data_IF_657238453435
#
_entry.id   IF_657238453435
#
_cell.length_a   1.000
_cell.length_b   1.000
_cell.length_c   1.000
_cell.angle_alpha   90.00
_cell.angle_beta   90.00
_cell.angle_gamma   90.00
#
_symmetry.space_group_name_H-M   'P 1'
#
loop_
_entity.id
_entity.type
_entity.pdbx_description
1 polymer ?
#
# COMPACT_ATOMS: atom_id res chain seq x y z
N UNK A 1 1.53 -52.96 -25.00
CA UNK A 1 2.37 -52.30 -24.63
C UNK A 1 1.60 -51.01 -24.70
N UNK A 2 1.26 -50.36 -23.46
CA UNK A 2 1.89 -49.58 -22.45
C UNK A 2 2.90 -48.86 -22.91
N UNK A 3 2.72 -47.55 -22.89
CA UNK A 3 3.10 -46.32 -21.66
C UNK A 3 2.20 -45.86 -21.38
N UNK A 4 1.17 -45.43 -20.42
CA UNK A 4 1.01 -43.62 -20.04
C UNK A 4 2.07 -42.97 -19.77
N UNK A 5 2.42 -42.08 -19.52
CA UNK A 5 3.39 -41.56 -18.89
C UNK A 5 2.99 -40.06 -19.55
N UNK A 6 1.87 -39.28 -18.36
CA UNK A 6 2.42 -38.15 -17.53
C UNK A 6 1.38 -38.00 -16.78
N UNK A 7 0.22 -38.14 -16.91
CA UNK A 7 -0.71 -37.61 -15.52
C UNK A 7 -0.68 -37.62 -14.32
N UNK A 8 1.12 -37.56 -13.71
CA UNK A 8 1.22 -37.77 -12.56
C UNK A 8 2.38 -36.91 -12.18
N UNK A 9 2.71 -35.57 -12.95
CA UNK A 9 3.27 -34.44 -12.51
C UNK A 9 2.97 -33.28 -11.65
N UNK A 10 1.63 -33.77 -11.28
CA UNK A 10 0.61 -32.38 -10.63
C UNK A 10 0.22 -32.46 -9.27
N UNK A 11 0.44 -34.27 -8.75
CA UNK A 11 0.09 -34.26 -7.70
C UNK A 11 0.52 -34.33 -6.06
N UNK A 12 2.29 -33.40 -6.53
CA UNK A 12 2.30 -32.88 -5.65
C UNK A 12 2.35 -31.68 -4.54
N UNK A 13 1.75 -30.65 -5.56
CA UNK A 13 1.10 -29.25 -4.95
C UNK A 13 0.01 -29.19 -4.60
N UNK A 14 -0.64 -30.26 -3.41
CA UNK A 14 -1.25 -29.03 -2.54
C UNK A 14 -1.14 -28.15 -2.28
N UNK A 15 -1.78 -27.09 -3.03
CA UNK A 15 -1.34 -25.86 -2.16
C UNK A 15 -2.76 -25.47 -0.81
N UNK A 16 -1.99 -26.21 -0.41
CA UNK A 16 -2.63 -25.50 1.07
C UNK A 16 -2.86 -23.93 1.38
N UNK A 17 -4.13 -23.12 1.25
CA UNK A 17 -4.32 -21.99 1.01
C UNK A 17 -4.20 -21.84 2.31
N UNK A 18 -3.21 -20.88 3.09
CA UNK A 18 -3.05 -20.60 4.61
C UNK A 18 -4.72 -19.92 4.25
N UNK A 19 -5.30 -20.08 4.94
CA UNK A 19 -6.26 -19.55 6.32
C UNK A 19 -6.00 -18.43 6.71
N UNK A 20 -6.40 -17.16 6.71
CA UNK A 20 -6.31 -16.41 7.64
C UNK A 20 -4.93 -15.09 7.57
N UNK A 21 -4.22 -15.45 6.74
CA UNK A 21 -3.57 -14.28 6.06
C UNK A 21 -3.85 -12.98 4.91
N UNK A 22 -4.51 -13.44 3.97
CA UNK A 22 -5.36 -13.16 2.79
C UNK A 22 -5.71 -11.90 3.16
N UNK A 23 -6.47 -11.35 4.61
CA UNK A 23 -7.12 -10.21 5.13
C UNK A 23 -6.65 -8.78 5.09
N UNK A 24 -5.26 -8.91 5.51
CA UNK A 24 -4.70 -7.83 6.42
C UNK A 24 -4.10 -7.16 4.72
N UNK A 25 -3.73 -7.65 3.69
CA UNK A 25 -3.58 -7.25 2.43
C UNK A 25 -4.51 -6.09 1.59
N UNK A 26 -5.22 -6.92 1.52
CA UNK A 26 -6.71 -6.65 1.07
C UNK A 26 -6.88 -5.27 2.19
N UNK A 27 -6.88 -5.39 3.29
CA UNK A 27 -7.37 -4.56 4.20
C UNK A 27 -6.33 -3.65 3.87
N UNK A 28 -5.09 -3.09 3.29
CA UNK A 28 -4.34 -2.56 3.90
C UNK A 28 -4.45 -1.98 2.38
N UNK A 29 -4.71 -2.30 1.52
CA UNK A 29 -5.01 -1.73 -0.11
C UNK A 29 -6.35 -0.97 -0.18
N UNK A 30 -7.36 -1.21 0.80
CA UNK A 30 -8.31 -0.53 1.17
C UNK A 30 -7.85 0.72 1.83
N UNK A 31 -6.83 0.80 2.83
CA UNK A 31 -6.57 2.03 3.25
C UNK A 31 -5.65 2.76 2.49
N UNK A 32 -4.80 2.13 1.85
CA UNK A 32 -3.95 3.21 1.02
C UNK A 32 -4.90 3.88 0.24
N UNK A 33 -6.25 2.93 -1.10
CA UNK A 33 -7.19 3.65 -1.56
C UNK A 33 -7.87 4.73 -0.93
N UNK A 34 -8.32 4.44 0.29
CA UNK A 34 -8.72 5.72 1.42
C UNK A 34 -7.64 6.93 1.42
N UNK A 35 -6.68 6.69 1.34
CA UNK A 35 -5.51 7.64 1.64
C UNK A 35 -5.87 8.59 0.39
N UNK A 36 -5.49 7.73 -0.94
CA UNK A 36 -5.27 8.94 -2.04
C UNK A 36 -6.76 9.90 -2.32
N UNK A 37 -7.35 9.15 -2.60
CA UNK A 37 -9.26 9.75 -1.84
C UNK A 37 -9.19 10.83 -1.27
N UNK A 38 -8.46 10.67 0.70
CA UNK A 38 -8.48 11.78 1.05
C UNK A 38 -7.41 13.02 0.95
N UNK A 39 -6.07 12.43 0.49
CA UNK A 39 -4.85 12.97 -0.26
C UNK A 39 -5.78 14.09 -1.30
N UNK A 40 -6.52 13.68 -2.29
CA UNK A 40 -6.80 14.32 -3.60
C UNK A 40 -7.87 15.51 -2.96
N UNK A 41 -8.56 15.01 -1.63
CA UNK A 41 -9.85 15.72 -1.29
C UNK A 41 -9.10 17.19 -0.66
N UNK A 42 -7.88 16.74 0.22
CA UNK A 42 -6.82 17.62 0.01
C UNK A 42 -6.37 18.70 -0.33
N UNK A 43 -5.76 18.20 -1.54
CA UNK A 43 -4.85 18.83 -3.13
C UNK A 43 -5.88 19.91 -3.51
N UNK A 44 -7.45 19.11 -3.62
CA UNK A 44 -7.86 20.24 -4.32
C UNK A 44 -8.63 21.42 -3.25
N UNK A 45 -8.66 21.26 -1.90
CA UNK A 45 -9.12 22.23 -0.93
C UNK A 45 -7.73 23.06 0.02
N UNK A 46 -6.42 22.33 -0.90
CA UNK A 46 -5.34 23.30 -0.76
C UNK A 46 -5.24 25.00 -0.66
N UNK A 47 -4.61 25.96 0.12
CA UNK A 47 -4.75 27.20 0.36
C UNK A 47 -3.17 27.94 -0.28
N UNK A 48 -2.64 26.57 -1.02
CA UNK A 48 -1.50 26.86 -0.95
C UNK A 48 -0.94 26.14 -2.26
N UNK A 49 -0.48 26.79 -3.08
CA UNK A 49 0.79 25.55 -4.40
C UNK A 49 1.57 25.11 -3.82
N UNK A 50 2.21 25.56 -2.94
CA UNK A 50 3.52 24.42 -2.11
C UNK A 50 3.02 23.18 -1.50
N UNK A 51 1.05 22.92 -0.80
CA UNK A 51 0.29 22.10 -0.23
C UNK A 51 0.00 21.36 -1.25
N UNK A 52 -0.27 22.34 -2.27
CA UNK A 52 -1.29 21.50 -3.31
C UNK A 52 -0.40 20.24 -4.10
N UNK A 53 0.56 20.96 -5.29
CA UNK A 53 1.73 20.14 -5.08
C UNK A 53 2.01 19.00 -4.68
N UNK A 54 2.97 19.26 -3.67
CA UNK A 54 3.65 18.35 -2.33
C UNK A 54 2.68 17.11 -2.22
N UNK A 55 0.95 17.31 -2.33
CA UNK A 55 -0.24 16.45 -1.90
C UNK A 55 -0.13 15.92 -2.87
N UNK A 56 -0.06 16.09 -4.10
CA UNK A 56 -0.29 15.22 -5.53
C UNK A 56 0.54 14.30 -5.92
N UNK A 57 2.12 14.82 -5.55
CA UNK A 57 3.29 13.95 -5.69
C UNK A 57 3.38 13.44 -4.58
N UNK A 58 2.78 13.31 -3.53
CA UNK A 58 2.71 11.97 -2.62
C UNK A 58 1.54 10.93 -3.49
N UNK A 59 0.28 11.43 -3.75
CA UNK A 59 -0.44 10.31 -4.28
C UNK A 59 0.06 9.82 -5.45
N UNK A 60 0.45 10.20 -6.23
CA UNK A 60 1.53 9.62 -7.00
C UNK A 60 2.35 8.73 -6.26
N UNK A 61 2.89 8.40 -5.21
CA UNK A 61 3.94 7.42 -4.78
C UNK A 61 3.12 6.44 -4.08
N UNK A 62 1.94 7.01 -3.39
CA UNK A 62 0.55 6.03 -2.94
C UNK A 62 -0.03 4.98 -4.01
N UNK A 63 -0.17 5.50 -4.95
CA UNK A 63 -0.56 4.93 -6.38
C UNK A 63 0.14 3.61 -6.23
N UNK A 64 1.67 4.25 -6.85
CA UNK A 64 2.83 3.34 -7.40
C UNK A 64 2.99 2.26 -6.36
N UNK A 65 3.07 2.50 -5.40
CA UNK A 65 3.00 1.50 -3.76
C UNK A 65 1.75 0.14 -3.68
N UNK A 66 0.93 0.70 -3.82
CA UNK A 66 -0.21 0.47 -4.01
C UNK A 66 -0.36 -0.76 -4.90
N UNK A 67 -0.21 -0.35 -6.33
CA UNK A 67 0.11 -1.29 -7.14
C UNK A 67 1.26 -2.21 -6.91
N UNK A 68 2.12 -1.90 -6.77
CA UNK A 68 3.53 -3.18 -6.63
C UNK A 68 3.10 -3.72 -5.62
N UNK A 69 2.79 -3.97 -4.55
CA UNK A 69 1.95 -4.50 -3.19
C UNK A 69 1.02 -5.50 -4.01
N UNK A 70 -0.26 -4.81 -4.43
CA UNK A 70 -1.18 -5.91 -5.14
C UNK A 70 -0.52 -6.79 -6.19
N UNK A 71 0.57 -6.35 -6.96
CA UNK A 71 1.17 -7.38 -8.00
C UNK A 71 1.81 -8.28 -7.14
N UNK A 72 2.64 -8.25 -6.50
CA UNK A 72 3.31 -9.04 -6.05
C UNK A 72 2.94 -9.63 -4.95
N UNK A 73 1.92 -9.60 -4.04
CA UNK A 73 0.93 -10.65 -3.15
C UNK A 73 -0.07 -10.99 -4.15
N UNK A 74 -0.30 -10.82 -5.27
CA UNK A 74 -1.02 -11.98 -6.15
C UNK A 74 0.16 -12.67 -7.11
N UNK A 75 1.23 -12.26 -7.35
CA UNK A 75 2.31 -13.15 -7.47
C UNK A 75 2.99 -14.86 -6.66
N UNK A 76 2.66 -14.04 -5.01
CA UNK A 76 2.68 -15.29 -4.31
C UNK A 76 1.21 -16.02 -3.72
N UNK A 77 0.11 -15.21 -3.47
CA UNK A 77 -1.18 -15.53 -2.83
C UNK A 77 -1.77 -15.84 -3.75
N UNK A 78 -1.85 -15.59 -5.38
CA UNK A 78 -3.27 -15.59 -6.38
C UNK A 78 -4.07 -14.32 -6.10
N UNK A 79 -4.78 -14.48 -7.09
CA UNK A 79 -5.38 -13.35 -7.91
C UNK A 79 -6.67 -13.37 -6.82
N UNK A 80 -6.65 -11.52 -6.67
CA UNK A 80 -8.08 -11.27 -5.88
C UNK A 80 -9.35 -11.12 -6.59
N UNK A 81 -10.25 -11.27 -5.64
CA UNK A 81 -11.96 -11.10 -6.70
C UNK A 81 -12.10 -9.73 -6.82
N UNK A 82 -12.67 -10.00 -8.18
CA UNK A 82 -13.35 -8.42 -8.54
C UNK A 82 -13.68 -7.67 -7.83
N UNK A 83 -13.91 -6.43 -7.21
CA UNK A 83 -14.84 -5.01 -6.81
C UNK A 83 -14.37 -5.54 -5.14
N UNK A 84 -12.89 -6.09 -4.90
CA UNK A 84 -12.71 -5.89 -3.35
C UNK A 84 -12.51 -5.00 -2.65
N UNK A 85 -11.78 -3.91 -3.87
CA UNK A 85 -10.85 -2.39 -3.72
C UNK A 85 -12.03 -1.65 -3.28
N UNK A 86 -12.20 -1.06 -1.98
CA UNK A 86 -12.88 -0.16 -1.29
C UNK A 86 -12.37 1.09 -0.39
N UNK A 87 -12.23 1.86 -0.90
CA UNK A 87 -11.20 2.79 -0.08
C UNK A 87 -11.38 3.11 1.20
N UNK A 88 -10.87 2.95 2.25
CA UNK A 88 -11.18 3.52 3.66
C UNK A 88 -11.46 5.04 4.01
N UNK A 89 -12.86 4.82 4.57
CA UNK A 89 -13.46 6.48 4.57
C UNK A 89 -12.48 7.33 5.70
N UNK A 90 -11.97 8.34 5.55
CA UNK A 90 -11.55 9.03 6.18
C UNK A 90 -11.58 10.73 6.32
N UNK A 91 -11.70 11.39 7.43
CA UNK A 91 -12.44 12.51 7.76
C UNK A 91 -11.32 13.79 8.33
N UNK A 92 -9.77 13.31 7.60
CA UNK A 92 -8.63 14.46 8.32
C UNK A 92 -8.91 15.78 7.15
N UNK A 93 -8.85 16.41 8.48
CA UNK A 93 -8.80 17.89 7.17
C UNK A 93 -7.46 17.92 7.21
N UNK A 94 -6.06 18.11 7.58
CA UNK A 94 -5.03 18.25 7.64
C UNK A 94 -4.02 17.72 7.06
N UNK A 95 -3.41 18.12 6.11
CA UNK A 95 -2.25 16.94 5.03
C UNK A 95 -1.51 16.34 6.38
N UNK A 96 -0.78 17.29 7.15
CA UNK A 96 0.36 16.70 8.32
C UNK A 96 -0.10 15.83 9.45
N UNK A 97 -1.54 15.82 9.69
CA UNK A 97 -2.44 14.29 10.14
C UNK A 97 -2.71 13.30 9.26
N UNK A 98 -2.60 13.68 8.61
CA UNK A 98 -2.84 12.93 7.65
C UNK A 98 -2.08 11.92 7.24
N UNK A 99 -0.74 12.74 6.97
CA UNK A 99 0.48 11.90 6.19
C UNK A 99 1.46 10.89 7.97
N UNK A 100 1.21 11.41 8.73
CA UNK A 100 1.39 10.93 10.23
C UNK A 100 0.43 9.82 10.57
N UNK A 101 -0.50 9.41 9.99
CA UNK A 101 -1.75 8.25 9.86
C UNK A 101 -1.27 7.08 9.13
N UNK A 102 -1.01 8.02 7.70
CA UNK A 102 -0.76 6.88 6.58
C UNK A 102 0.83 6.27 7.29
N UNK A 103 1.65 6.90 7.92
CA UNK A 103 2.58 6.42 8.16
C UNK A 103 2.73 5.24 9.30
N UNK A 104 1.52 5.83 10.71
CA UNK A 104 1.79 4.44 11.46
C UNK A 104 1.16 3.40 11.19
N UNK A 105 -0.18 3.20 10.25
CA UNK A 105 -0.37 2.57 9.47
C UNK A 105 0.26 1.78 8.89
N UNK A 106 1.38 2.19 7.95
CA UNK A 106 2.30 1.59 7.65
C UNK A 106 3.02 0.86 8.21
N UNK A 107 3.62 1.64 8.84
CA UNK A 107 4.19 0.80 10.48
C UNK A 107 3.28 -0.43 10.97
N UNK A 108 2.30 -0.84 11.34
CA UNK A 108 1.74 -1.31 11.93
C UNK A 108 1.58 -2.59 10.73
N UNK A 109 1.13 -2.42 9.21
CA UNK A 109 0.72 -3.08 8.21
C UNK A 109 2.65 -3.96 8.27
N UNK A 110 3.97 -3.46 8.07
CA UNK A 110 4.90 -3.98 7.79
C UNK A 110 5.08 -4.45 9.20
N UNK A 111 5.24 -4.46 10.42
CA UNK A 111 5.30 -5.24 10.99
C UNK A 111 4.77 -6.84 11.39
N UNK A 112 3.89 -6.60 10.48
CA UNK A 112 2.63 -7.65 10.50
C UNK A 112 2.85 -9.05 9.46
N UNK A 113 3.87 -8.02 8.18
CA UNK A 113 4.36 -8.91 7.22
C UNK A 113 5.03 -10.21 7.72
N UNK A 114 4.54 -11.03 6.59
CA UNK A 114 5.53 -12.74 6.56
C UNK A 114 7.12 -12.76 6.65
N UNK A 115 7.84 -13.25 8.16
CA UNK A 115 9.20 -13.15 7.50
C UNK A 115 9.72 -14.20 6.92
N UNK A 116 8.76 -14.82 5.93
CA UNK A 116 9.33 -16.22 4.99
C UNK A 116 10.06 -15.44 3.97
N UNK A 117 11.39 -16.18 3.64
CA UNK A 117 11.84 -15.46 1.77
C UNK A 117 11.00 -15.21 0.81
N UNK A 118 9.95 -15.92 0.23
CA UNK A 118 8.49 -15.47 0.40
C UNK A 118 8.08 -13.88 -0.38
N UNK A 119 8.15 -13.42 1.08
CA UNK A 119 7.69 -11.96 0.87
C UNK A 119 8.80 -11.01 1.40
N UNK A 120 10.16 -11.48 1.05
CA UNK A 120 11.08 -10.39 0.80
C UNK A 120 11.34 -9.18 0.23
N UNK A 121 10.73 -9.08 -0.91
CA UNK A 121 9.80 -8.59 -2.10
C UNK A 121 9.18 -7.79 -1.45
N UNK A 122 7.68 -7.89 -0.94
CA UNK A 122 7.19 -7.44 -0.18
C UNK A 122 7.77 -6.80 1.00
N UNK A 123 8.24 -6.86 1.77
CA UNK A 123 9.14 -6.38 2.92
C UNK A 123 10.06 -5.02 2.33
N UNK A 124 10.81 -5.27 1.53
CA UNK A 124 11.49 -4.45 0.79
C UNK A 124 10.81 -2.98 0.39
N UNK A 125 9.95 -3.55 -0.68
CA UNK A 125 9.13 -2.27 -1.29
C UNK A 125 8.35 -1.32 -0.56
N UNK A 126 7.44 -2.19 1.23
CA UNK A 126 7.24 -1.61 1.75
C UNK A 126 8.20 -0.74 2.77
N UNK A 127 9.46 -0.61 3.18
CA UNK A 127 10.62 -0.37 3.67
C UNK A 127 10.80 1.16 2.89
N UNK A 128 10.97 1.03 1.22
CA UNK A 128 10.87 2.11 0.37
C UNK A 128 10.27 2.83 0.24
N UNK A 129 8.78 2.25 0.93
CA UNK A 129 7.60 2.98 0.68
C UNK A 129 7.88 3.95 2.24
N UNK A 130 7.92 3.26 3.48
CA UNK A 130 8.50 4.05 4.67
C UNK A 130 9.41 5.31 4.34
N UNK A 131 10.48 4.77 3.63
CA UNK A 131 11.23 5.98 3.42
C UNK A 131 10.58 7.13 2.53
N UNK A 132 10.34 6.87 1.18
CA UNK A 132 9.41 8.05 0.68
C UNK A 132 7.90 8.53 1.93
N UNK A 133 7.38 8.24 2.80
CA UNK A 133 7.05 8.95 3.54
C UNK A 133 7.66 9.96 4.50
N UNK A 134 7.93 9.15 5.24
CA UNK A 134 9.16 10.07 6.12
C UNK A 134 9.70 11.30 5.25
N UNK A 135 10.23 11.29 3.96
CA UNK A 135 10.61 11.96 2.91
C UNK A 135 9.56 13.31 2.93
N UNK A 136 8.37 13.04 2.57
CA UNK A 136 7.28 13.14 2.72
C UNK A 136 6.56 14.64 3.94
N UNK A 137 6.77 13.27 4.72
CA UNK A 137 6.52 14.34 5.66
C UNK A 137 7.09 15.57 6.36
N UNK A 138 8.60 15.35 6.22
CA UNK A 138 9.23 16.70 6.15
C UNK A 138 9.08 17.64 5.03
N UNK A 139 8.51 17.32 3.65
CA UNK A 139 8.56 18.29 3.08
C UNK A 139 7.43 19.30 3.47
N UNK A 140 6.21 18.19 4.12
CA UNK A 140 5.02 18.92 4.74
C UNK A 140 5.33 20.03 5.58
N UNK A 141 6.18 19.75 6.84
CA UNK A 141 6.65 20.26 7.61
C UNK A 141 7.38 21.79 6.97
N UNK A 142 8.42 21.62 5.98
CA UNK A 142 8.76 23.05 4.94
C UNK A 142 7.65 23.51 4.40
N UNK A 143 5.84 23.19 3.84
CA UNK A 143 5.70 24.07 3.65
C UNK A 143 4.71 24.73 4.58
N UNK A 144 4.41 23.80 5.41
CA UNK A 144 3.56 24.96 6.82
C UNK A 144 4.66 26.10 7.43
N UNK A 145 5.82 25.80 7.15
CA UNK A 145 7.11 27.09 7.96
C UNK A 145 7.21 28.31 6.68
N UNK A 146 7.12 28.41 5.44
CA UNK A 146 7.01 29.22 4.70
C UNK A 146 5.70 29.33 4.16
N UNK A 147 4.57 29.13 4.90
CA UNK A 147 3.24 30.02 4.88
C UNK A 147 3.10 30.67 5.99
N UNK A 148 4.41 30.55 7.42
CA UNK A 148 4.07 31.60 8.23
C UNK A 148 4.87 33.45 8.11
N UNK A 149 5.75 32.97 6.90
CA UNK A 149 5.71 34.32 6.23
C UNK A 149 5.51 34.78 5.13
#
# INVERSE_FOLDING_TARGET
MIDTFGDNLLEGFKHESPSYEGNQFKDFLCVLEGFKTKFKNLHWSAYSNSIHVRVDELIDKISDYQDILAEEVQGIQGQFEPNFLKGTNFNFTCPHETIDNLISRTDTFYSKLPQSSGFAGVRSECEAFITNLHKYRYLFDLCRRGAMD
#
